data_IF_938149982829
#
_entry.id   IF_938149982829
#
_cell.length_a   1.000
_cell.length_b   1.000
_cell.length_c   1.000
_cell.angle_alpha   90.00
_cell.angle_beta   90.00
_cell.angle_gamma   90.00
#
_symmetry.space_group_name_H-M   'P 1'
#
loop_
_entity.id
_entity.type
_entity.pdbx_description
1 polymer ?
#
# COMPACT_ATOMS: atom_id res chain seq x y z
N UNK A 1 -3.68 -7.15 -18.24
CA UNK A 1 -3.60 -5.72 -16.23
C UNK A 1 -3.44 -7.07 -15.20
N UNK A 2 -2.54 -7.09 -14.76
CA UNK A 2 -2.45 -7.78 -13.45
C UNK A 2 -3.88 -7.11 -12.77
N UNK A 3 -4.52 -8.00 -12.11
CA UNK A 3 -5.76 -7.77 -11.27
C UNK A 3 -5.49 -7.53 -9.95
N UNK A 4 -5.69 -6.40 -9.63
CA UNK A 4 -5.09 -5.47 -8.27
C UNK A 4 -6.65 -5.00 -7.57
N UNK A 5 -6.32 -4.50 -6.20
CA UNK A 5 -7.43 -4.13 -5.72
C UNK A 5 -8.35 -2.75 -6.32
N UNK A 6 -7.40 -1.74 -6.89
CA UNK A 6 -7.85 -0.83 -7.51
C UNK A 6 -8.66 -1.35 -8.61
N UNK A 7 -7.69 -2.27 -9.88
CA UNK A 7 -8.65 -2.76 -11.15
C UNK A 7 -10.02 -3.62 -10.71
N UNK A 8 -10.18 -4.16 -9.23
CA UNK A 8 -10.79 -4.47 -9.25
C UNK A 8 -12.34 -3.68 -8.91
N UNK A 9 -12.09 -3.10 -7.73
CA UNK A 9 -12.63 -1.55 -7.04
C UNK A 9 -12.79 -0.68 -8.68
N UNK A 10 -12.70 -0.83 -9.86
CA UNK A 10 -12.93 0.20 -10.77
C UNK A 10 -14.19 -0.88 -11.60
N UNK A 11 -13.62 -2.05 -11.29
CA UNK A 11 -14.22 -3.51 -12.53
C UNK A 11 -15.44 -3.12 -11.54
N UNK A 12 -15.81 -3.20 -10.02
CA UNK A 12 -17.02 -3.06 -9.34
C UNK A 12 -17.73 -2.08 -9.49
N UNK A 13 -16.97 -0.76 -9.65
CA UNK A 13 -17.87 0.35 -9.95
C UNK A 13 -18.75 0.80 -11.01
N UNK A 14 -18.02 0.45 -11.92
CA UNK A 14 -18.53 0.04 -13.39
C UNK A 14 -19.58 -0.65 -13.21
N UNK A 15 -20.18 -1.92 -12.80
CA UNK A 15 -21.10 -2.72 -12.81
C UNK A 15 -22.22 -2.48 -11.87
N UNK A 16 -21.97 -1.49 -10.62
CA UNK A 16 -22.97 -1.52 -9.38
C UNK A 16 -23.89 -0.70 -9.83
N UNK A 17 -25.34 -1.09 -9.74
CA UNK A 17 -26.24 0.46 -9.70
C UNK A 17 -26.34 1.20 -8.96
N UNK A 18 -26.06 2.43 -9.27
CA UNK A 18 -25.92 4.15 -8.13
C UNK A 18 -27.46 4.10 -7.30
N UNK A 19 -27.80 3.17 -6.72
CA UNK A 19 -29.05 4.01 -5.33
C UNK A 19 -28.64 5.04 -4.68
N UNK A 20 -30.11 6.02 -5.16
CA UNK A 20 -30.29 7.12 -4.61
C UNK A 20 -31.11 7.28 -3.53
N UNK A 21 -30.85 7.65 -2.49
CA UNK A 21 -32.28 7.81 -1.36
C UNK A 21 -32.96 8.68 -1.34
N UNK A 22 -33.40 9.97 -2.20
CA UNK A 22 -33.85 10.70 -2.88
C UNK A 22 -33.68 11.02 -4.29
N UNK A 23 -33.73 10.32 -5.23
CA UNK A 23 -33.76 10.16 -6.29
C UNK A 23 -34.11 11.73 -7.39
N UNK A 24 -34.57 12.46 -7.24
CA UNK A 24 -35.41 13.91 -7.67
C UNK A 24 -34.44 15.31 -6.91
N UNK A 25 -33.67 14.84 -5.84
CA UNK A 25 -32.40 16.20 -5.37
C UNK A 25 -31.38 16.33 -6.51
N UNK A 26 -31.03 14.89 -7.11
CA UNK A 26 -29.52 14.91 -8.25
C UNK A 26 -29.97 14.45 -9.19
N UNK A 27 -29.91 14.46 -10.35
CA UNK A 27 -30.32 15.33 -11.66
C UNK A 27 -29.50 13.45 -11.92
N UNK A 28 -29.64 12.41 -13.22
CA UNK A 28 -29.11 11.10 -13.43
C UNK A 28 -27.87 11.92 -14.03
N UNK A 29 -28.01 12.97 -14.82
CA UNK A 29 -26.76 13.21 -15.73
C UNK A 29 -25.68 13.82 -14.54
N UNK A 30 -26.03 14.49 -13.41
CA UNK A 30 -24.67 14.87 -12.64
C UNK A 30 -24.41 13.57 -12.19
N UNK A 31 -24.92 13.09 -11.59
CA UNK A 31 -24.83 11.25 -10.92
C UNK A 31 -23.70 10.54 -11.98
N UNK A 32 -24.34 10.77 -13.05
CA UNK A 32 -23.88 9.75 -14.10
C UNK A 32 -22.41 10.33 -14.76
N UNK A 33 -21.91 11.84 -14.61
CA UNK A 33 -20.95 12.53 -14.80
C UNK A 33 -19.89 12.58 -13.70
N UNK A 34 -20.22 12.66 -12.11
CA UNK A 34 -19.68 12.73 -11.31
C UNK A 34 -18.72 11.10 -11.29
N UNK A 35 -19.60 9.83 -11.52
CA UNK A 35 -19.24 8.49 -11.51
C UNK A 35 -17.64 8.47 -13.05
N UNK A 36 -18.25 9.13 -13.81
CA UNK A 36 -17.86 8.93 -14.73
C UNK A 36 -16.35 9.60 -14.73
N UNK A 37 -16.44 10.65 -14.34
CA UNK A 37 -14.96 11.98 -13.42
C UNK A 37 -14.44 11.04 -12.21
N UNK A 38 -14.51 10.15 -11.30
CA UNK A 38 -14.32 9.19 -10.75
C UNK A 38 -13.63 7.90 -11.09
N UNK A 39 -14.46 7.59 -12.48
CA UNK A 39 -13.56 6.44 -12.69
C UNK A 39 -12.49 6.64 -13.69
N UNK A 40 -12.61 7.97 -14.32
CA UNK A 40 -10.89 8.56 -14.76
C UNK A 40 -10.15 8.86 -13.88
N UNK A 41 -10.37 9.42 -12.63
CA UNK A 41 -9.37 9.26 -11.91
C UNK A 41 -8.82 8.17 -11.68
N UNK A 42 -9.43 6.93 -10.90
CA UNK A 42 -9.11 6.19 -10.30
C UNK A 42 -7.98 5.25 -11.67
N UNK A 43 -8.74 5.20 -13.13
CA UNK A 43 -7.92 4.71 -14.40
C UNK A 43 -6.76 5.60 -14.50
N UNK A 44 -6.60 6.81 -14.23
CA UNK A 44 -5.32 7.77 -14.19
C UNK A 44 -4.56 6.96 -13.33
N UNK A 45 -4.55 6.34 -11.92
CA UNK A 45 -3.69 5.72 -11.28
C UNK A 45 -2.65 5.03 -11.67
N UNK A 46 -1.38 5.41 -12.30
CA UNK A 46 -0.44 4.11 -12.60
C UNK A 46 0.25 2.70 -12.03
N UNK A 47 0.19 1.78 -12.66
CA UNK A 47 -0.11 0.63 -11.74
C UNK A 47 1.06 0.40 -10.71
N UNK A 48 2.57 1.11 -11.10
CA UNK A 48 3.20 1.33 -10.01
C UNK A 48 2.56 1.79 -8.95
N UNK A 49 2.11 2.76 -9.15
CA UNK A 49 1.20 3.24 -7.37
C UNK A 49 0.62 2.71 -6.87
N UNK A 50 -0.04 1.74 -7.44
CA UNK A 50 -0.93 1.00 -6.96
C UNK A 50 -0.11 -0.55 -5.81
N UNK A 51 0.83 -0.85 -6.66
CA UNK A 51 1.75 -1.85 -6.18
C UNK A 51 2.88 -1.39 -4.69
N UNK A 52 3.09 -0.23 -5.26
CA UNK A 52 3.55 0.81 -3.72
C UNK A 52 2.50 0.46 -2.51
N UNK A 53 1.10 1.16 -2.91
CA UNK A 53 0.08 1.22 -2.44
C UNK A 53 0.38 0.20 -0.94
N UNK A 54 0.11 -0.89 -1.84
CA UNK A 54 -0.39 -2.75 -1.63
C UNK A 54 0.76 -2.89 -0.59
N UNK A 55 2.10 -2.87 -0.95
CA UNK A 55 4.00 -2.44 -0.47
C UNK A 55 3.79 -2.06 0.90
N UNK A 56 3.11 -0.74 1.01
CA UNK A 56 2.72 -0.19 1.85
C UNK A 56 2.38 -0.46 3.33
N UNK A 57 0.79 -0.98 2.71
CA UNK A 57 0.28 -1.32 3.43
C UNK A 57 0.27 -3.22 4.49
N UNK A 58 1.21 -3.89 3.22
CA UNK A 58 1.68 -4.86 4.20
C UNK A 58 3.20 -4.70 5.03
N UNK A 59 3.85 -3.74 4.83
CA UNK A 59 4.46 -3.59 6.10
C UNK A 59 4.28 -2.70 7.18
N UNK A 60 3.31 -1.82 7.03
CA UNK A 60 2.56 -1.24 7.97
C UNK A 60 1.63 -2.26 9.12
N UNK A 61 1.14 -3.39 8.41
CA UNK A 61 0.53 -4.68 9.33
C UNK A 61 1.71 -5.15 10.23
N UNK A 62 3.23 -4.82 9.75
CA UNK A 62 4.12 -5.37 10.74
C UNK A 62 4.54 -5.02 11.68
N UNK A 63 4.50 -3.34 11.44
CA UNK A 63 5.79 -2.65 12.51
C UNK A 63 4.47 -2.07 13.96
N UNK A 64 5.60 -2.03 14.85
CA UNK A 64 4.38 -1.79 15.99
C UNK A 64 3.96 -0.29 15.93
N UNK A 65 3.12 -0.02 17.47
CA UNK A 65 2.91 1.50 17.40
C UNK A 65 4.11 2.09 17.55
N UNK A 66 4.17 3.74 17.11
CA UNK A 66 5.16 4.70 17.44
C UNK A 66 5.82 4.73 16.14
N UNK A 67 6.02 3.95 15.50
CA UNK A 67 7.04 3.10 14.44
C UNK A 67 6.28 4.21 13.10
N UNK A 68 7.20 4.54 12.13
CA UNK A 68 6.07 4.88 10.56
C UNK A 68 7.43 3.78 9.52
N UNK A 69 6.30 3.55 8.87
CA UNK A 69 6.95 2.81 7.21
C UNK A 69 7.57 3.66 6.12
N UNK A 70 8.00 3.89 5.68
CA UNK A 70 8.74 4.35 4.52
C UNK A 70 8.66 3.32 3.40
N UNK A 71 7.75 3.36 2.21
CA UNK A 71 7.93 1.89 1.24
C UNK A 71 8.24 3.55 0.05
N UNK A 72 9.44 2.31 -0.95
CA UNK A 72 9.85 3.34 -2.38
C UNK A 72 10.17 2.26 -3.20
N UNK A 73 9.93 2.67 -4.51
CA UNK A 73 10.31 2.00 -5.74
C UNK A 73 11.77 1.92 -5.50
N UNK A 74 12.52 0.67 -5.99
CA UNK A 74 14.20 0.50 -6.23
C UNK A 74 14.43 0.72 -7.29
N UNK A 75 15.33 1.02 -8.17
CA UNK A 75 16.32 0.62 -9.40
C UNK A 75 16.62 -0.59 -9.84
N UNK A 76 16.23 -1.55 -8.74
CA UNK A 76 16.98 -3.18 -8.62
C UNK A 76 15.57 -4.10 -9.45
N UNK A 77 15.78 -4.72 -10.78
CA UNK A 77 14.47 -5.20 -11.17
C UNK A 77 14.82 -6.20 -10.17
N UNK A 78 15.91 -6.83 -9.68
CA UNK A 78 15.64 -8.32 -8.58
C UNK A 78 14.70 -7.77 -7.52
N UNK A 79 15.16 -6.70 -6.83
CA UNK A 79 14.72 -6.35 -5.60
C UNK A 79 13.50 -4.72 -5.73
N UNK A 80 12.76 -4.92 -6.50
CA UNK A 80 11.54 -3.75 -7.13
C UNK A 80 11.57 -2.89 -5.81
N UNK A 81 11.03 -3.51 -4.29
CA UNK A 81 10.72 -2.62 -3.73
C UNK A 81 11.60 -2.38 -2.65
N UNK A 82 11.73 -1.35 -1.77
CA UNK A 82 12.57 -1.31 -0.73
C UNK A 82 11.63 -0.64 0.32
N UNK A 83 11.60 -1.03 1.92
CA UNK A 83 11.25 -0.30 3.22
C UNK A 83 12.21 0.19 4.28
N UNK A 84 11.79 0.98 4.73
CA UNK A 84 12.53 1.76 6.06
C UNK A 84 11.62 2.18 7.01
N UNK A 85 11.66 1.44 8.35
CA UNK A 85 10.82 1.66 9.33
C UNK A 85 11.52 2.55 10.10
N UNK A 86 11.31 3.84 10.78
CA UNK A 86 11.71 4.58 12.04
C UNK A 86 11.01 4.74 12.90
N UNK A 87 11.20 5.23 14.33
CA UNK A 87 10.96 4.91 15.44
C UNK A 87 9.84 6.63 15.54
N UNK A 88 9.72 7.09 16.86
CA UNK A 88 9.15 8.39 16.79
C UNK A 88 10.49 9.37 16.81
N UNK A 89 11.36 9.04 17.03
CA UNK A 89 12.58 9.73 17.13
C UNK A 89 12.89 10.12 15.87
N UNK A 90 12.75 9.65 14.63
CA UNK A 90 13.57 9.28 13.24
C UNK A 90 14.54 8.28 13.26
N UNK A 91 14.87 7.52 13.99
CA UNK A 91 15.96 5.95 13.87
C UNK A 91 15.42 5.63 13.48
N UNK A 92 16.17 4.53 11.99
CA UNK A 92 15.98 3.56 11.64
C UNK A 92 15.93 2.12 12.48
N UNK A 93 14.62 1.76 12.56
CA UNK A 93 14.79 0.36 13.43
C UNK A 93 14.81 -0.70 12.24
N UNK A 94 14.48 -0.51 11.37
CA UNK A 94 14.68 -1.64 10.14
C UNK A 94 15.00 -1.16 8.82
N UNK A 95 15.51 -1.90 8.00
CA UNK A 95 15.25 -1.50 6.32
C UNK A 95 15.56 -2.70 5.46
N UNK A 96 14.74 -2.90 4.33
CA UNK A 96 15.17 -3.97 3.43
C UNK A 96 14.57 -3.53 2.09
N UNK A 97 14.98 -4.05 1.27
CA UNK A 97 14.27 -4.61 0.23
C UNK A 97 14.12 -6.00 -0.41
N UNK A 98 12.50 -5.94 -0.91
CA UNK A 98 12.16 -7.09 -1.14
C UNK A 98 11.57 -7.06 -2.92
N UNK A 99 11.22 -8.69 -3.45
CA UNK A 99 10.58 -8.87 -4.60
C UNK A 99 9.33 -8.80 -4.46
N UNK A 100 8.94 -9.19 -3.85
CA UNK A 100 7.54 -9.05 -3.44
C UNK A 100 7.03 -8.46 -2.51
N UNK A 101 5.66 -7.54 -2.41
CA UNK A 101 5.00 -6.83 -1.19
C UNK A 101 5.44 -7.99 0.12
N UNK A 102 4.33 -8.94 0.29
CA UNK A 102 4.58 -10.05 1.94
C UNK A 102 5.92 -10.20 1.68
N UNK A 103 7.10 -10.49 0.89
CA UNK A 103 8.45 -10.65 1.50
C UNK A 103 9.16 -9.92 1.35
N UNK A 104 8.93 -8.49 1.35
CA UNK A 104 9.42 -7.13 1.74
C UNK A 104 8.72 -7.22 3.75
N UNK A 105 7.48 -6.85 3.79
CA UNK A 105 6.88 -7.11 4.65
C UNK A 105 7.17 -8.27 5.50
N UNK A 106 7.95 -9.22 5.52
CA UNK A 106 8.43 -10.06 6.19
C UNK A 106 9.86 -10.23 6.39
N UNK A 107 10.74 -9.44 5.27
CA UNK A 107 11.93 -9.34 6.05
C UNK A 107 11.12 -8.11 6.79
N UNK A 108 11.08 -7.44 6.94
CA UNK A 108 11.06 -5.96 7.97
C UNK A 108 10.72 -6.59 8.98
N UNK A 109 9.91 -7.42 9.52
CA UNK A 109 9.64 -8.30 10.45
C UNK A 109 9.99 -8.91 11.22
N UNK A 110 11.17 -9.51 10.60
CA UNK A 110 12.19 -10.60 10.61
C UNK A 110 13.17 -9.48 11.62
N UNK A 111 13.62 -8.25 10.89
CA UNK A 111 14.23 -7.54 11.28
C UNK A 111 13.99 -6.30 12.36
N UNK A 112 12.75 -6.48 12.77
CA UNK A 112 12.28 -5.65 14.10
C UNK A 112 12.13 -6.46 15.24
N UNK A 113 12.48 -7.98 14.93
CA UNK A 113 12.49 -9.19 16.25
C UNK A 113 13.52 -8.55 17.01
N UNK A 114 13.06 -8.88 18.83
CA UNK A 114 14.88 -8.62 19.15
C UNK A 114 15.41 -9.60 18.98
N UNK A 115 16.85 -9.09 18.93
CA UNK A 115 18.19 -9.97 18.71
C UNK A 115 17.97 -11.17 19.58
N UNK A 116 17.74 -12.21 19.11
CA UNK A 116 18.15 -13.73 19.36
C UNK A 116 19.63 -12.99 20.27
N UNK A 117 19.93 -13.44 21.34
CA UNK A 117 21.32 -13.25 22.79
C UNK A 117 22.28 -13.45 21.52
N UNK A 118 23.16 -11.83 22.26
CA UNK A 118 24.12 -11.46 21.23
C UNK A 118 25.40 -12.86 21.05
N UNK A 119 26.20 -13.17 19.91
CA UNK A 119 26.90 -13.94 20.20
C UNK A 119 28.02 -13.32 21.24
N UNK A 120 27.91 -13.37 22.49
CA UNK A 120 28.96 -13.69 23.24
C UNK A 120 29.63 -12.27 23.43
N UNK A 121 28.80 -11.09 23.48
CA UNK A 121 29.15 -9.73 24.30
C UNK A 121 29.34 -10.22 25.92
N UNK A 122 30.44 -10.24 26.58
CA UNK A 122 30.55 -9.94 27.95
C UNK A 122 30.14 -8.67 28.78
N UNK A 123 29.15 -8.78 29.55
CA UNK A 123 28.62 -7.67 30.25
C UNK A 123 30.31 -6.63 30.52
#
# INVERSE_FOLDING_TARGET
>A
MSQNAITSAVGALKLVPMFLNHPTVISRATLTGAAAEALTLLEGIPPAAVELIEAFRCVEQVIAEGQVAYVTPTNSPEFPLGAVVADANGQVCAAASGKTKEGLAELIRLKLLPPTEGRGETP
#
